data_IF_406886730929
#
_entry.id   IF_406886730929
#
_cell.length_a   1.000
_cell.length_b   1.000
_cell.length_c   1.000
_cell.angle_alpha   90.00
_cell.angle_beta   90.00
_cell.angle_gamma   90.00
#
_symmetry.space_group_name_H-M   'P 1'
#
loop_
_entity.id
_entity.type
_entity.pdbx_description
1 polymer ?
#
# COMPACT_ATOMS: atom_id res chain seq x y z
N UNK A 1 -34.71 9.18 -26.84
CA UNK A 1 -34.89 7.98 -26.17
C UNK A 1 -34.20 8.03 -24.97
N UNK A 2 -35.37 8.15 -23.94
CA UNK A 2 -34.84 7.87 -22.10
C UNK A 2 -34.54 6.21 -22.00
N UNK A 3 -33.38 6.35 -22.21
CA UNK A 3 -32.92 4.82 -20.98
C UNK A 3 -33.22 4.98 -19.53
N UNK A 4 -33.98 3.98 -19.24
CA UNK A 4 -34.63 3.70 -17.88
C UNK A 4 -33.36 3.59 -17.15
N UNK A 5 -33.25 4.56 -16.45
CA UNK A 5 -31.95 4.62 -14.95
C UNK A 5 -31.62 3.39 -14.40
N UNK A 6 -33.45 2.29 -14.35
CA UNK A 6 -33.37 1.39 -13.56
C UNK A 6 -32.70 -0.29 -14.91
N UNK A 7 -32.78 -0.17 -15.74
CA UNK A 7 -32.14 -0.99 -17.35
C UNK A 7 -30.40 -1.09 -16.86
N UNK A 8 -29.53 0.55 -16.91
CA UNK A 8 -28.89 0.38 -16.62
C UNK A 8 -27.98 -0.65 -15.26
N UNK A 9 -29.07 -0.61 -14.35
CA UNK A 9 -29.44 -1.78 -13.12
C UNK A 9 -29.35 -2.98 -13.00
N UNK A 10 -30.60 -3.12 -13.94
CA UNK A 10 -30.63 -4.71 -14.72
C UNK A 10 -29.60 -5.15 -15.61
N UNK A 11 -28.62 -4.28 -16.12
CA UNK A 11 -27.26 -4.70 -17.09
C UNK A 11 -26.05 -4.92 -16.12
N UNK A 12 -26.01 -4.30 -15.08
CA UNK A 12 -24.80 -4.35 -14.36
C UNK A 12 -24.97 -5.29 -13.74
N UNK A 13 -23.84 -6.72 -14.33
CA UNK A 13 -24.21 -7.95 -13.90
C UNK A 13 -22.99 -7.58 -12.66
N UNK A 14 -23.77 -8.85 -11.59
CA UNK A 14 -22.87 -9.07 -10.09
C UNK A 14 -21.78 -9.97 -11.20
N UNK A 15 -20.66 -9.52 -10.54
CA UNK A 15 -19.21 -10.45 -10.14
C UNK A 15 -19.69 -11.47 -9.61
N UNK A 16 -19.70 -12.59 -10.62
CA UNK A 16 -19.87 -14.20 -9.54
C UNK A 16 -19.07 -14.61 -8.75
N UNK A 17 -17.53 -13.81 -8.88
CA UNK A 17 -16.36 -13.97 -8.10
C UNK A 17 -16.79 -13.42 -6.57
N UNK A 18 -17.43 -12.13 -6.83
CA UNK A 18 -17.95 -11.65 -5.47
C UNK A 18 -18.60 -12.60 -4.34
N UNK A 19 -18.07 -12.49 -3.07
CA UNK A 19 -19.12 -13.25 -1.71
C UNK A 19 -19.93 -13.14 -1.96
N UNK A 20 -20.97 -11.91 -2.11
CA UNK A 20 -22.61 -11.78 -2.25
C UNK A 20 -23.09 -12.61 -3.39
N UNK A 21 -22.06 -12.74 -4.44
CA UNK A 21 -22.84 -13.98 -5.60
C UNK A 21 -22.62 -15.43 -5.33
N UNK A 22 -21.66 -15.50 -4.78
CA UNK A 22 -21.64 -16.67 -4.00
C UNK A 22 -22.63 -16.80 -3.23
N UNK A 23 -22.67 -16.25 -1.80
CA UNK A 23 -23.54 -16.52 -0.86
C UNK A 23 -25.35 -16.57 -1.40
N UNK A 24 -25.94 -16.08 -2.70
CA UNK A 24 -26.70 -16.00 -3.66
C UNK A 24 -27.35 -16.76 -3.90
N UNK A 25 -25.67 -17.25 -4.88
CA UNK A 25 -25.98 -19.12 -5.56
C UNK A 25 -25.92 -20.08 -4.19
N UNK A 26 -25.50 -20.01 -3.79
CA UNK A 26 -25.64 -21.25 -2.18
C UNK A 26 -27.32 -21.33 -1.67
N UNK A 27 -27.77 -19.84 -1.46
CA UNK A 27 -29.01 -19.82 -0.72
C UNK A 27 -30.03 -19.91 -2.07
N UNK A 28 -29.58 -19.86 -3.12
CA UNK A 28 -30.65 -20.39 -3.86
C UNK A 28 -30.67 -22.13 -4.44
N UNK A 29 -29.63 -22.47 -4.38
CA UNK A 29 -29.26 -23.77 -4.12
C UNK A 29 -30.27 -24.92 -2.83
N UNK A 30 -30.01 -23.93 -1.96
CA UNK A 30 -30.72 -24.26 -0.41
C UNK A 30 -32.20 -24.16 -0.28
N UNK A 31 -33.15 -23.48 -1.45
CA UNK A 31 -33.99 -23.13 -1.24
C UNK A 31 -34.75 -21.67 -0.35
N UNK A 32 -33.31 -21.24 0.25
CA UNK A 32 -33.45 -20.37 0.92
C UNK A 32 -33.62 -18.82 0.71
N UNK A 33 -33.43 -18.51 -0.27
CA UNK A 33 -33.44 -17.08 -0.87
C UNK A 33 -33.87 -17.27 -2.41
N UNK A 34 -35.42 -16.86 -2.27
CA UNK A 34 -36.20 -17.15 -3.08
C UNK A 34 -35.57 -15.54 -4.45
N UNK A 35 -36.12 -15.67 -5.52
CA UNK A 35 -35.84 -14.84 -6.67
C UNK A 35 -35.93 -13.59 -6.34
N UNK A 36 -38.05 -13.16 -5.73
CA UNK A 36 -37.90 -12.16 -5.57
C UNK A 36 -37.37 -11.31 -4.58
N UNK A 37 -36.76 -11.77 -3.79
CA UNK A 37 -35.66 -11.29 -2.41
C UNK A 37 -34.56 -11.01 -3.10
N UNK A 38 -33.95 -12.10 -4.12
CA UNK A 38 -32.49 -11.22 -4.55
C UNK A 38 -32.54 -10.09 -5.77
N UNK A 39 -34.16 -10.22 -6.35
CA UNK A 39 -34.12 -9.11 -7.12
C UNK A 39 -34.40 -7.44 -5.90
N UNK A 40 -35.05 -7.58 -4.97
CA UNK A 40 -35.29 -6.40 -4.25
C UNK A 40 -33.99 -6.13 -3.65
N UNK A 41 -32.97 -7.30 -3.28
CA UNK A 41 -31.53 -6.83 -2.99
C UNK A 41 -30.83 -6.05 -4.21
N UNK A 42 -30.80 -6.43 -5.07
CA UNK A 42 -30.10 -5.54 -6.77
C UNK A 42 -30.84 -4.27 -6.34
N UNK A 43 -32.51 -3.97 -6.10
CA UNK A 43 -32.39 -2.63 -5.87
C UNK A 43 -31.86 -2.15 -5.14
N UNK A 44 -31.68 -2.48 -4.43
CA UNK A 44 -31.40 -1.78 -2.81
C UNK A 44 -29.81 -1.55 -3.05
N UNK A 45 -28.99 -2.21 -3.46
CA UNK A 45 -27.75 -1.81 -4.18
C UNK A 45 -27.85 -0.87 -4.83
N UNK A 46 -28.58 -0.52 -6.22
CA UNK A 46 -28.49 0.47 -7.01
C UNK A 46 -29.19 1.43 -6.49
N UNK A 47 -29.83 1.43 -5.81
CA UNK A 47 -30.70 3.22 -4.68
C UNK A 47 -29.25 3.44 -3.82
N UNK A 48 -28.55 2.34 -3.15
CA UNK A 48 -27.31 3.16 -2.81
C UNK A 48 -26.48 3.64 -3.41
N UNK A 49 -26.13 3.02 -4.76
CA UNK A 49 -24.94 3.58 -5.38
C UNK A 49 -25.56 5.04 -6.36
N UNK A 50 -26.59 5.03 -6.65
CA UNK A 50 -27.75 6.10 -6.72
C UNK A 50 -27.42 6.92 -5.94
N UNK A 51 -27.20 6.89 -4.59
CA UNK A 51 -27.50 7.60 -3.18
C UNK A 51 -25.61 8.25 -3.23
N UNK A 52 -24.89 7.12 -3.66
CA UNK A 52 -22.97 7.86 -3.46
C UNK A 52 -22.94 8.46 -4.80
N UNK A 53 -23.88 8.73 -5.95
CA UNK A 53 -23.21 9.35 -6.55
C UNK A 53 -24.04 10.61 -6.81
N UNK A 54 -25.06 11.12 -6.29
CA UNK A 54 -25.55 12.36 -5.85
C UNK A 54 -25.29 13.06 -4.42
N UNK A 55 -24.32 12.45 -3.72
CA UNK A 55 -23.70 12.41 -2.60
C UNK A 55 -22.06 13.08 -3.20
N UNK A 56 -21.49 12.82 -4.08
CA UNK A 56 -19.86 12.72 -4.57
C UNK A 56 -19.61 13.59 -5.97
N UNK A 57 -20.79 13.61 -7.17
CA UNK A 57 -20.64 14.06 -8.11
C UNK A 57 -22.05 14.37 -8.77
N UNK A 58 -22.21 15.97 -9.22
CA UNK A 58 -23.20 16.79 -9.57
C UNK A 58 -23.61 16.50 -11.34
N UNK A 59 -22.48 15.62 -11.58
CA UNK A 59 -22.92 15.38 -13.21
C UNK A 59 -23.68 13.63 -12.73
N UNK A 60 -24.49 13.61 -13.46
CA UNK A 60 -25.79 12.50 -13.58
C UNK A 60 -25.84 12.06 -15.07
N UNK A 61 -25.17 12.81 -15.85
CA UNK A 61 -24.87 12.33 -17.54
C UNK A 61 -24.14 11.32 -17.63
N UNK A 62 -23.26 10.88 -16.85
CA UNK A 62 -22.34 9.86 -17.21
C UNK A 62 -22.56 8.72 -16.87
N UNK A 63 -23.15 7.44 -17.73
CA UNK A 63 -23.84 6.24 -17.79
C UNK A 63 -22.16 5.28 -17.07
N UNK A 64 -21.39 6.01 -17.73
CA UNK A 64 -19.53 5.28 -17.64
C UNK A 64 -19.79 5.42 -15.83
N UNK A 65 -19.46 6.34 -15.16
CA UNK A 65 -19.58 6.97 -13.63
C UNK A 65 -20.64 6.38 -13.31
N UNK A 66 -21.76 6.37 -13.41
CA UNK A 66 -22.95 5.45 -12.97
C UNK A 66 -22.71 4.02 -12.72
N UNK A 67 -22.27 3.24 -14.01
CA UNK A 67 -21.68 1.86 -14.07
C UNK A 67 -20.79 1.46 -12.93
N UNK A 68 -19.83 2.88 -12.63
CA UNK A 68 -18.63 2.11 -11.45
C UNK A 68 -18.98 2.57 -10.76
N UNK A 69 -19.98 3.09 -9.76
CA UNK A 69 -20.25 3.19 -8.80
C UNK A 69 -21.05 2.11 -8.05
N UNK A 70 -22.39 1.92 -9.19
CA UNK A 70 -22.94 0.43 -8.80
C UNK A 70 -21.70 -0.39 -8.31
N UNK A 71 -20.79 -0.82 -9.52
CA UNK A 71 -19.79 -1.98 -9.08
C UNK A 71 -19.39 -1.93 -7.56
N UNK A 72 -18.96 -0.50 -7.27
CA UNK A 72 -18.37 0.19 -5.92
C UNK A 72 -19.55 -0.37 -4.40
N UNK A 73 -20.86 -0.07 -5.17
CA UNK A 73 -21.57 -0.53 -3.96
C UNK A 73 -21.91 -1.98 -4.16
N UNK A 74 -22.03 -2.78 -4.99
CA UNK A 74 -21.98 -4.32 -5.04
C UNK A 74 -20.54 -5.29 -4.16
N UNK A 75 -19.14 -4.37 -4.71
CA UNK A 75 -18.17 -4.81 -3.98
C UNK A 75 -18.13 -4.35 -2.24
N UNK A 76 -18.78 -2.66 -2.45
CA UNK A 76 -18.94 -2.88 -0.33
C UNK A 76 -19.71 -3.37 0.40
N UNK A 77 -20.82 -3.67 -0.30
CA UNK A 77 -22.10 -4.81 0.13
C UNK A 77 -21.35 -6.00 0.19
N UNK A 78 -20.91 -7.17 -0.93
CA UNK A 78 -20.07 -7.71 -1.04
C UNK A 78 -19.01 -8.63 0.82
N UNK A 79 -18.17 -7.45 1.05
CA UNK A 79 -17.05 -7.27 1.32
C UNK A 79 -18.00 -7.07 3.22
N UNK A 80 -18.90 -6.26 3.63
CA UNK A 80 -19.55 -6.17 4.22
C UNK A 80 -20.57 -7.74 4.58
N UNK A 81 -21.12 -8.22 4.14
CA UNK A 81 -21.46 -9.92 3.62
C UNK A 81 -20.35 -10.59 4.13
N UNK A 82 -19.22 -11.01 3.79
CA UNK A 82 -18.41 -11.91 3.84
C UNK A 82 -17.34 -11.65 5.95
N UNK A 83 -17.64 -9.93 6.09
CA UNK A 83 -16.78 -9.83 7.64
C UNK A 83 -18.19 -10.44 8.10
N UNK A 84 -19.29 -9.88 8.18
CA UNK A 84 -20.51 -10.00 9.26
C UNK A 84 -20.90 -11.86 8.84
N UNK A 85 -20.25 -12.74 8.38
CA UNK A 85 -20.67 -14.19 7.80
C UNK A 85 -19.45 -14.62 8.31
N UNK A 86 -18.31 -13.73 8.75
CA UNK A 86 -16.92 -14.66 8.65
C UNK A 86 -16.23 -15.15 7.88
N UNK A 87 -16.65 -15.31 6.48
CA UNK A 87 -16.93 -16.00 4.94
C UNK A 87 -17.37 -17.19 5.19
N UNK A 88 -18.62 -17.68 6.12
CA UNK A 88 -19.33 -18.67 5.68
C UNK A 88 -20.35 -18.32 5.43
N UNK A 89 -20.49 -19.29 3.97
CA UNK A 89 -22.23 -18.77 2.96
C UNK A 89 -23.26 -19.19 3.75
N UNK A 90 -23.46 -20.73 4.67
CA UNK A 90 -24.36 -20.52 5.00
C UNK A 90 -24.99 -19.54 6.29
N UNK A 91 -23.90 -19.22 7.20
CA UNK A 91 -24.02 -17.63 7.77
C UNK A 91 -24.67 -16.72 7.05
N UNK A 92 -24.06 -16.60 5.87
CA UNK A 92 -24.06 -15.52 4.83
C UNK A 92 -26.09 -15.80 4.36
N UNK A 93 -25.86 -16.60 3.77
CA UNK A 93 -27.38 -16.31 3.17
C UNK A 93 -28.64 -16.36 4.55
N UNK A 94 -28.11 -16.54 5.46
CA UNK A 94 -28.96 -16.52 7.02
C UNK A 94 -29.25 -15.42 6.86
N UNK A 95 -27.75 -14.05 7.28
CA UNK A 95 -27.81 -12.84 7.16
C UNK A 95 -28.68 -12.10 6.31
N UNK A 96 -28.46 -12.57 4.85
CA UNK A 96 -29.37 -11.99 3.49
C UNK A 96 -30.76 -12.19 3.79
N UNK A 97 -31.35 -12.85 4.43
CA UNK A 97 -32.77 -12.87 4.97
C UNK A 97 -33.02 -11.67 5.80
N UNK A 98 -32.25 -11.97 7.11
CA UNK A 98 -32.81 -11.18 8.50
C UNK A 98 -32.20 -9.78 8.20
N UNK A 99 -31.40 -9.59 7.28
CA UNK A 99 -29.99 -7.93 7.55
C UNK A 99 -31.00 -7.14 6.45
N UNK A 100 -30.78 -5.81 6.49
CA UNK A 100 -30.93 -4.80 5.47
C UNK A 100 -29.61 -4.96 4.19
N UNK A 101 -29.60 -4.64 3.37
CA UNK A 101 -28.63 -4.70 2.45
C UNK A 101 -27.80 -3.61 2.97
N UNK A 102 -28.40 -2.24 3.33
CA UNK A 102 -27.73 -1.07 3.58
C UNK A 102 -26.60 -1.41 5.09
N UNK A 103 -26.79 -2.29 5.56
CA UNK A 103 -26.13 -2.25 7.07
C UNK A 103 -24.76 -3.03 6.03
N UNK A 104 -24.73 -4.12 5.43
CA UNK A 104 -23.02 -4.54 4.62
C UNK A 104 -22.69 -3.76 4.05
N UNK A 105 -23.29 -2.82 3.46
CA UNK A 105 -23.06 -1.23 2.22
C UNK A 105 -21.53 -0.58 3.77
N UNK A 106 -22.50 -0.44 4.50
CA UNK A 106 -22.04 0.74 5.85
C UNK A 106 -20.30 -0.01 6.31
N UNK A 107 -20.88 -2.04 6.45
CA UNK A 107 -19.83 -2.04 7.41
C UNK A 107 -18.75 -2.56 5.95
N UNK A 108 -18.38 -2.67 5.09
CA UNK A 108 -18.18 -2.62 3.75
C UNK A 108 -17.37 -1.15 3.40
N UNK A 109 -17.60 -0.03 3.07
CA UNK A 109 -17.34 1.61 3.03
C UNK A 109 -16.87 1.55 4.41
N UNK A 110 -17.11 1.45 5.76
CA UNK A 110 -16.32 1.28 6.80
C UNK A 110 -14.65 0.76 6.71
N UNK A 111 -14.90 -0.15 6.21
CA UNK A 111 -13.52 -1.43 6.12
C UNK A 111 -12.74 -0.54 5.33
N UNK A 112 -13.14 0.00 3.82
CA UNK A 112 -12.33 0.56 2.87
C UNK A 112 -12.20 2.40 3.29
N UNK A 113 -12.80 2.65 3.50
CA UNK A 113 -12.64 4.01 3.87
C UNK A 113 -11.09 4.16 4.99
N UNK A 114 -11.36 3.52 6.02
CA UNK A 114 -10.08 3.08 6.94
C UNK A 114 -8.91 3.15 6.20
N UNK A 115 -8.60 2.10 5.06
CA UNK A 115 -8.11 2.00 3.99
C UNK A 115 -7.55 3.33 3.27
N UNK A 116 -8.25 4.13 2.73
CA UNK A 116 -8.48 4.97 2.02
C UNK A 116 -7.82 6.75 2.94
N UNK A 117 -8.34 6.69 3.61
CA UNK A 117 -8.06 7.94 4.84
C UNK A 117 -5.87 8.00 4.79
N UNK A 118 -5.70 6.87 5.23
CA UNK A 118 -4.77 6.01 5.43
C UNK A 118 -3.75 6.21 4.32
N UNK A 119 -4.34 5.87 3.29
CA UNK A 119 -3.47 6.02 2.09
C UNK A 119 -3.42 7.65 1.36
N UNK A 120 -4.24 8.31 2.08
CA UNK A 120 -4.47 9.56 1.66
C UNK A 120 -3.52 10.56 2.85
N UNK A 121 -3.16 10.22 3.50
CA UNK A 121 -2.29 10.48 5.09
C UNK A 121 -0.98 10.30 4.35
N UNK A 122 -0.90 8.97 4.07
CA UNK A 122 0.87 8.83 3.68
C UNK A 122 1.27 9.82 2.14
N UNK A 123 0.14 9.83 1.09
CA UNK A 123 0.42 10.67 0.13
C UNK A 123 0.73 12.12 0.49
N UNK A 124 0.48 12.60 1.94
CA UNK A 124 0.25 14.23 2.39
C UNK A 124 1.69 14.20 3.21
N UNK A 125 1.67 12.88 3.86
CA UNK A 125 2.77 12.62 4.83
C UNK A 125 4.02 12.07 4.63
N UNK A 126 3.97 11.11 4.40
CA UNK A 126 5.28 10.32 3.55
C UNK A 126 6.18 10.93 3.10
N UNK A 127 6.52 12.14 3.17
CA UNK A 127 7.45 13.14 2.22
C UNK A 127 8.44 13.31 3.82
N UNK A 128 9.69 13.52 3.55
CA UNK A 128 10.95 14.23 4.26
C UNK A 128 11.14 15.78 3.72
N UNK A 129 10.87 16.78 4.31
CA UNK A 129 10.98 17.98 4.02
C UNK A 129 12.52 18.45 4.17
N UNK A 130 12.93 19.13 3.43
CA UNK A 130 14.43 20.16 4.02
C UNK A 130 13.84 20.97 5.17
N UNK A 131 14.48 21.23 6.33
CA UNK A 131 14.57 22.03 7.09
C UNK A 131 13.94 23.19 6.53
N UNK A 132 13.31 24.27 6.65
CA UNK A 132 12.76 25.58 6.25
C UNK A 132 13.59 26.92 6.77
N UNK A 133 13.93 27.89 5.30
CA UNK A 133 14.75 28.67 5.60
C UNK A 133 15.28 29.68 6.37
N UNK A 134 14.39 29.41 8.01
CA UNK A 134 14.55 29.77 9.11
C UNK A 134 16.41 28.75 9.91
N UNK A 135 16.19 27.29 9.85
CA UNK A 135 16.90 27.05 10.25
C UNK A 135 18.11 26.97 9.56
N UNK A 136 17.86 27.10 7.74
CA UNK A 136 19.51 26.87 7.07
C UNK A 136 20.20 28.17 7.29
N UNK A 137 19.96 29.16 7.59
CA UNK A 137 20.80 30.15 8.34
C UNK A 137 22.26 29.74 9.51
N UNK A 138 21.97 28.32 10.09
CA UNK A 138 22.40 27.48 11.48
C UNK A 138 23.05 26.79 10.81
N UNK A 139 23.03 26.44 9.37
CA UNK A 139 23.52 25.27 9.23
C UNK A 139 24.94 25.56 7.50
N UNK A 140 25.04 26.96 7.11
CA UNK A 140 25.42 27.50 6.28
C UNK A 140 25.75 26.83 4.67
N UNK A 141 24.79 26.23 4.96
CA UNK A 141 24.47 25.46 2.93
C UNK A 141 23.24 26.62 2.38
N UNK A 142 24.33 26.75 1.11
CA UNK A 142 23.32 27.49 0.12
C UNK A 142 22.94 26.76 -0.54
N UNK A 143 21.74 25.64 -0.81
CA UNK A 143 20.62 25.52 -1.29
C UNK A 143 20.40 26.46 -2.98
N UNK A 144 20.78 25.91 -3.98
CA UNK A 144 20.39 26.25 -4.86
C UNK A 144 18.94 25.65 -5.25
N UNK A 145 17.83 26.63 -6.53
CA UNK A 145 16.71 26.44 -6.86
C UNK A 145 16.04 24.90 -7.39
N UNK A 146 16.76 23.67 -6.97
CA UNK A 146 15.85 22.50 -7.41
C UNK A 146 15.70 22.09 -6.07
N UNK A 147 15.24 22.80 -4.85
CA UNK A 147 15.54 22.77 -3.31
C UNK A 147 14.09 22.58 -2.65
N UNK A 148 12.69 22.23 -3.48
CA UNK A 148 11.19 22.00 -2.65
C UNK A 148 10.96 20.68 -2.93
N UNK A 149 11.49 19.65 -3.48
CA UNK A 149 11.14 18.29 -3.70
C UNK A 149 12.23 17.73 -1.99
N UNK A 150 10.50 17.35 -1.86
CA UNK A 150 10.98 16.40 -0.58
C UNK A 150 11.49 15.16 -0.75
N UNK A 151 11.74 14.11 -0.25
CA UNK A 151 12.05 13.11 -0.25
C UNK A 151 11.13 12.07 -0.15
N UNK A 152 10.69 11.52 -1.44
CA UNK A 152 9.47 10.56 -0.73
C UNK A 152 9.44 8.88 -0.32
N UNK A 153 9.19 8.88 0.59
CA UNK A 153 9.22 7.42 1.21
C UNK A 153 9.07 6.10 0.43
N UNK A 154 7.55 6.29 -0.53
CA UNK A 154 7.76 5.63 -1.59
C UNK A 154 8.03 5.34 -2.63
N UNK A 155 7.94 4.20 -3.65
CA UNK A 155 8.37 3.71 -4.67
C UNK A 155 7.64 4.68 -5.84
N UNK A 156 7.44 4.92 -6.94
CA UNK A 156 6.73 5.36 -8.12
C UNK A 156 5.37 3.97 -7.83
N UNK A 157 5.67 2.98 -7.80
CA UNK A 157 4.31 1.41 -7.74
C UNK A 157 4.10 2.05 -6.53
N UNK A 158 4.53 2.42 -5.28
CA UNK A 158 3.78 2.53 -4.09
C UNK A 158 2.64 3.71 -4.61
N UNK A 159 3.78 4.84 -5.24
CA UNK A 159 2.54 5.98 -5.55
C UNK A 159 1.10 5.37 -6.70
N UNK A 160 1.68 4.97 -7.50
CA UNK A 160 0.40 4.25 -7.97
C UNK A 160 -0.28 3.72 -7.52
N UNK A 161 -0.03 3.09 -6.79
CA UNK A 161 -1.03 2.32 -5.67
C UNK A 161 -2.00 2.68 -4.71
N UNK A 162 -1.29 3.82 -4.22
CA UNK A 162 -1.93 5.00 -3.25
C UNK A 162 -3.32 5.68 -4.01
N UNK A 163 -2.82 6.37 -5.29
CA UNK A 163 -3.29 6.63 -6.15
C UNK A 163 -4.78 6.04 -6.76
N UNK A 164 -4.47 5.21 -7.18
CA UNK A 164 -5.22 3.53 -7.32
C UNK A 164 -6.44 3.53 -6.40
N UNK A 165 -5.94 3.52 -5.34
CA UNK A 165 -6.78 3.12 -3.80
C UNK A 165 -7.91 4.09 -3.48
N UNK A 166 -7.77 5.71 -3.61
CA UNK A 166 -8.22 6.82 -3.82
C UNK A 166 -9.61 6.93 -4.25
N UNK A 167 -9.56 6.29 -6.02
CA UNK A 167 -10.11 6.20 -6.89
C UNK A 167 -11.23 5.62 -7.22
N UNK A 168 -11.09 4.39 -6.11
CA UNK A 168 -12.08 3.48 -6.25
C UNK A 168 -11.67 2.30 -7.65
N UNK A 169 -10.83 2.50 -8.45
CA UNK A 169 -10.53 2.12 -9.10
C UNK A 169 -9.19 0.67 -9.30
N UNK A 170 -9.57 0.10 -7.92
CA UNK A 170 -8.27 -0.66 -7.27
C UNK A 170 -8.82 -2.10 -8.35
N UNK A 171 -8.37 -2.06 -9.48
CA UNK A 171 -7.74 -3.27 -9.76
C UNK A 171 -6.33 -3.23 -8.87
N UNK A 172 -5.99 -4.60 -8.84
CA UNK A 172 -4.62 -4.94 -8.14
C UNK A 172 -3.56 -4.73 -8.67
N UNK A 173 -3.26 -3.87 -9.54
CA UNK A 173 -2.17 -3.53 -10.83
C UNK A 173 -0.77 -4.04 -10.09
N UNK A 174 -0.68 -3.96 -8.79
CA UNK A 174 0.58 -3.83 -7.97
C UNK A 174 0.65 -4.72 -6.52
N UNK A 175 1.16 -6.03 -6.56
CA UNK A 175 1.06 -6.64 -5.74
C UNK A 175 2.16 -7.35 -5.01
N UNK A 176 3.18 -6.27 -5.89
CA UNK A 176 4.43 -6.88 -5.58
C UNK A 176 5.74 -6.19 -5.18
N UNK A 177 4.88 -4.69 -4.31
CA UNK A 177 6.34 -3.58 -3.45
C UNK A 177 6.67 -4.58 -2.37
N UNK A 178 6.32 -5.60 -2.20
CA UNK A 178 6.98 -6.17 -0.71
C UNK A 178 7.04 -7.74 -0.36
N UNK A 179 6.39 -8.21 -1.11
CA UNK A 179 6.12 -9.46 -1.28
C UNK A 179 5.95 -9.75 -2.94
N UNK A 180 7.70 -11.00 -3.25
CA UNK A 180 7.87 -10.45 -4.67
C UNK A 180 7.01 -12.23 -4.93
N UNK A 181 5.66 -11.95 -4.81
CA UNK A 181 4.98 -13.12 -5.53
C UNK A 181 3.64 -12.69 -7.03
N UNK A 182 3.28 -13.47 -8.27
CA UNK A 182 3.28 -13.07 -9.54
C UNK A 182 1.78 -12.77 -9.29
N UNK A 183 1.67 -11.96 -10.39
CA UNK A 183 0.06 -12.24 -11.22
C UNK A 183 -0.74 -10.88 -10.91
N UNK A 184 -0.77 -10.21 -12.08
CA UNK A 184 -2.12 -9.51 -12.83
C UNK A 184 -2.47 -8.34 -12.00
N UNK A 185 -3.16 -7.27 -12.26
CA UNK A 185 -4.46 -6.40 -12.30
C UNK A 185 -5.70 -7.42 -11.60
N UNK A 186 -6.18 -7.83 -10.48
CA UNK A 186 -7.17 -8.50 -10.19
C UNK A 186 -8.11 -7.43 -9.21
N UNK A 187 -9.55 -7.54 -9.65
CA UNK A 187 -10.50 -5.88 -9.19
C UNK A 187 -10.44 -6.48 -7.23
N UNK A 188 -10.46 -5.86 -6.38
CA UNK A 188 -11.20 -6.02 -5.25
C UNK A 188 -12.23 -6.60 -4.91
N UNK A 189 -12.30 -7.64 -4.56
CA UNK A 189 -13.39 -8.94 -4.28
C UNK A 189 -13.71 -9.61 -2.97
N UNK A 190 -12.83 -9.93 -2.19
CA UNK A 190 -13.16 -10.42 -0.80
C UNK A 190 -11.82 -9.71 -0.11
N UNK A 191 -12.52 -10.10 1.93
CA UNK A 191 -11.78 -9.31 2.63
C UNK A 191 -10.47 -9.64 2.47
N UNK A 192 -9.43 -10.41 2.14
CA UNK A 192 -8.30 -11.36 1.52
C UNK A 192 -7.78 -10.03 0.99
N UNK A 193 -8.12 -9.48 -0.18
CA UNK A 193 -7.45 -8.28 -0.58
C UNK A 193 -7.59 -6.79 0.50
N UNK A 194 -8.45 -6.49 1.50
CA UNK A 194 -8.65 -5.68 2.04
C UNK A 194 -7.06 -5.78 2.83
N UNK A 195 -6.82 -6.92 3.68
CA UNK A 195 -6.25 -7.68 4.19
C UNK A 195 -4.84 -6.80 4.32
N UNK A 196 -4.71 -7.24 2.62
CA UNK A 196 -3.51 -7.29 2.13
C UNK A 196 -3.34 -5.96 1.67
N UNK A 197 -4.12 -4.84 1.55
CA UNK A 197 -4.13 -3.74 0.99
C UNK A 197 -3.62 -2.79 2.38
N UNK A 198 -4.17 -3.50 4.11
CA UNK A 198 -4.22 -3.09 5.24
C UNK A 198 -2.31 -3.52 5.37
N UNK A 199 -1.89 -4.36 5.08
CA UNK A 199 -0.63 -4.78 5.16
C UNK A 199 0.74 -3.89 4.58
N UNK A 200 0.12 -3.56 3.18
CA UNK A 200 1.04 -2.64 2.15
C UNK A 200 0.93 -1.22 2.98
N UNK A 201 -0.23 -0.53 3.07
CA UNK A 201 -0.15 0.43 3.78
C UNK A 201 0.45 1.01 5.10
N UNK A 202 0.40 -0.19 6.21
CA UNK A 202 1.29 -0.64 7.32
C UNK A 202 3.16 -0.99 7.08
N UNK A 203 3.36 -1.28 6.04
CA UNK A 203 4.61 -1.75 5.64
C UNK A 203 5.08 0.07 4.94
N UNK A 204 4.40 0.88 4.37
CA UNK A 204 5.37 2.35 4.13
C UNK A 204 4.75 3.27 5.18
N UNK A 205 3.93 2.78 6.65
CA UNK A 205 3.90 4.05 7.50
C UNK A 205 5.30 3.37 8.36
N UNK A 206 5.53 2.15 8.73
CA UNK A 206 6.81 1.52 8.86
C UNK A 206 8.03 2.19 8.40
N UNK A 207 8.21 2.11 6.89
CA UNK A 207 8.99 2.64 6.28
C UNK A 207 9.16 4.47 6.43
N UNK A 208 8.40 4.91 6.91
CA UNK A 208 7.73 6.00 7.24
C UNK A 208 8.87 6.74 8.77
N UNK A 209 8.06 5.58 9.43
CA UNK A 209 8.50 5.97 11.23
C UNK A 209 10.58 5.27 11.41
N UNK A 210 10.45 4.11 10.60
CA UNK A 210 11.80 4.42 10.28
C UNK A 210 13.00 5.20 10.04
N UNK A 211 12.92 5.80 8.94
CA UNK A 211 13.51 6.60 8.31
C UNK A 211 13.88 7.80 9.03
N UNK A 212 12.12 8.46 10.07
CA UNK A 212 12.24 9.39 10.76
C UNK A 212 13.09 9.09 11.88
N UNK A 213 13.03 7.87 12.03
CA UNK A 213 14.09 7.31 13.42
C UNK A 213 15.61 7.86 13.19
N UNK A 214 16.39 7.83 12.10
CA UNK A 214 17.50 7.21 11.72
C UNK A 214 18.00 8.95 12.00
N UNK A 215 19.68 9.69 12.14
CA UNK A 215 20.33 10.55 12.60
C UNK A 215 20.06 11.52 10.87
N UNK A 216 19.39 12.28 10.89
CA UNK A 216 18.80 12.53 9.47
C UNK A 216 19.95 13.93 8.86
N UNK A 217 20.70 14.26 9.62
CA UNK A 217 20.81 15.53 9.77
C UNK A 217 21.57 16.53 8.44
N UNK A 218 21.99 15.25 7.45
CA UNK A 218 22.46 15.66 5.85
C UNK A 218 22.00 15.14 4.87
N UNK A 219 20.91 14.45 4.97
CA UNK A 219 20.15 13.81 3.89
C UNK A 219 20.33 14.31 2.78
N UNK A 220 19.74 15.83 2.96
CA UNK A 220 19.50 16.68 1.47
C UNK A 220 21.09 17.25 0.86
N UNK A 221 22.21 16.49 1.65
CA UNK A 221 23.52 17.16 1.11
C UNK A 221 24.00 15.88 0.32
N UNK A 222 23.58 14.75 0.16
CA UNK A 222 23.92 13.65 -0.46
C UNK A 222 23.95 14.01 -2.30
N UNK A 223 24.81 13.42 -2.52
CA UNK A 223 25.52 13.66 -3.70
C UNK A 223 25.35 12.09 -4.26
N UNK A 224 24.70 11.66 -5.42
CA UNK A 224 23.63 12.30 -5.91
C UNK A 224 22.26 12.95 -4.88
N UNK A 225 21.59 13.44 -5.20
CA UNK A 225 20.14 13.58 -4.51
C UNK A 225 19.53 12.46 -4.31
N UNK A 226 19.35 12.37 -2.83
CA UNK A 226 18.04 11.04 -2.93
C UNK A 226 16.86 11.22 -3.80
N UNK A 227 16.22 12.45 -3.71
CA UNK A 227 15.09 12.92 -4.77
C UNK A 227 15.08 12.17 -6.19
N UNK A 228 16.27 12.26 -6.65
CA UNK A 228 16.10 11.74 -8.44
C UNK A 228 16.04 10.46 -8.16
N UNK A 229 16.89 9.11 -7.20
CA UNK A 229 16.65 8.35 -7.32
C UNK A 229 15.32 7.32 -7.31
N UNK A 230 15.50 6.36 -8.03
CA UNK A 230 14.16 5.27 -8.37
C UNK A 230 14.04 4.52 -6.79
N UNK A 231 14.81 4.79 -5.96
CA UNK A 231 14.61 3.64 -4.33
C UNK A 231 15.45 4.65 -3.58
N UNK A 232 14.69 5.80 -2.97
CA UNK A 232 15.79 6.53 -2.47
C UNK A 232 15.78 5.65 -1.07
N UNK A 233 15.10 5.23 -0.44
CA UNK A 233 15.16 4.56 1.02
C UNK A 233 16.26 3.59 0.75
N UNK A 234 16.40 2.49 -0.22
CA UNK A 234 17.52 1.66 -0.26
C UNK A 234 18.48 2.24 -0.80
N UNK A 235 18.83 3.04 -1.14
CA UNK A 235 20.55 3.47 -1.29
C UNK A 235 20.82 4.55 -0.12
N UNK A 236 19.66 4.97 0.65
CA UNK A 236 19.68 5.56 2.58
C UNK A 236 20.67 4.48 3.10
N UNK A 237 19.73 3.38 2.67
CA UNK A 237 19.75 2.33 3.80
C UNK A 237 21.05 1.53 3.56
N UNK A 238 21.49 1.42 2.21
CA UNK A 238 23.12 0.89 1.85
C UNK A 238 24.11 1.97 1.94
N UNK A 239 23.87 3.38 2.35
CA UNK A 239 24.50 3.84 2.53
C UNK A 239 25.07 3.76 4.15
N UNK A 240 24.12 3.67 4.64
CA UNK A 240 23.83 3.71 6.14
C UNK A 240 24.82 2.19 6.42
N UNK A 241 24.57 1.36 6.06
CA UNK A 241 25.02 -0.35 6.34
C UNK A 241 27.00 -0.18 5.54
N UNK A 242 26.98 0.63 4.85
CA UNK A 242 28.31 0.40 3.83
C UNK A 242 29.56 1.20 4.94
N UNK A 243 28.56 2.33 5.12
CA UNK A 243 29.65 3.24 6.06
C UNK A 243 29.39 2.80 7.74
N UNK A 244 28.44 1.55 8.03
CA UNK A 244 28.54 1.35 9.66
C UNK A 244 29.92 0.22 9.73
N UNK A 245 29.90 -0.57 8.49
CA UNK A 245 30.97 -1.91 7.82
C UNK A 245 31.75 -1.08 7.92
N UNK A 246 32.34 0.12 7.09
CA UNK A 246 33.69 0.31 6.45
C UNK A 246 34.58 1.37 7.42
N UNK A 247 33.44 2.46 7.71
CA UNK A 247 34.11 3.37 8.86
C UNK A 247 33.80 4.07 10.14
N UNK A 248 32.66 2.49 10.57
CA UNK A 248 31.95 2.63 11.89
C UNK A 248 31.28 3.75 12.06
N UNK A 249 30.87 4.55 10.98
CA UNK A 249 30.01 5.67 11.16
C UNK A 249 29.03 5.99 10.69
N UNK A 250 27.47 6.80 11.09
CA UNK A 250 26.30 6.93 10.83
C UNK A 250 26.69 7.90 9.70
N UNK A 251 26.41 7.68 8.34
CA UNK A 251 26.71 8.29 7.26
C UNK A 251 26.06 7.74 6.13
N UNK A 252 25.34 8.31 5.30
CA UNK A 252 24.53 8.21 4.10
C UNK A 252 24.94 7.95 3.13
N UNK A 253 25.79 8.73 2.47
CA UNK A 253 26.60 8.78 1.47
C UNK A 253 27.42 7.17 1.10
N UNK A 254 27.13 7.18 -0.11
CA UNK A 254 27.56 5.67 -1.23
C UNK A 254 27.78 6.04 -2.52
N UNK A 255 29.22 6.66 -2.95
CA UNK A 255 29.85 6.03 -3.57
C UNK A 255 30.19 5.47 -4.16
N UNK A 256 30.64 4.96 -5.52
CA UNK A 256 30.83 3.90 -5.94
C UNK A 256 32.02 2.99 -5.35
N UNK A 257 33.27 3.82 -4.96
CA UNK A 257 34.60 2.71 -4.65
C UNK A 257 33.86 2.44 -2.68
N UNK A 258 32.94 3.13 -1.80
CA UNK A 258 32.57 2.69 -0.76
C UNK A 258 31.90 1.35 -1.56
N UNK A 259 31.10 1.44 -1.77
CA UNK A 259 29.98 0.49 -2.54
C UNK A 259 30.79 -0.91 -3.14
N UNK A 260 31.87 -0.63 -3.79
CA UNK A 260 33.15 -1.78 -4.36
C UNK A 260 33.81 -2.39 -3.22
N UNK A 261 34.49 -1.37 -2.21
CA UNK A 261 34.95 -1.96 -1.18
C UNK A 261 33.88 -2.77 0.00
N UNK A 262 32.96 -1.89 0.24
CA UNK A 262 32.27 -2.98 0.89
C UNK A 262 31.38 -4.51 0.14
N UNK A 263 31.18 -4.52 -0.99
CA UNK A 263 30.78 -5.60 -1.68
C UNK A 263 32.15 -6.49 -1.24
N UNK A 264 33.43 -6.21 -1.47
CA UNK A 264 34.31 -7.01 -1.28
C UNK A 264 34.61 -7.81 -0.23
N UNK A 265 33.88 -7.05 1.03
CA UNK A 265 34.59 -7.20 2.16
C UNK A 265 33.04 -8.07 2.88
N UNK A 266 31.84 -7.61 2.24
CA UNK A 266 30.73 -8.45 2.54
C UNK A 266 30.50 -9.58 2.37
N UNK A 267 30.07 -10.03 1.06
CA UNK A 267 30.07 -11.20 0.31
C UNK A 267 31.18 -11.94 -0.08
N UNK A 268 31.05 -13.12 -0.65
CA UNK A 268 31.56 -14.40 -1.02
C UNK A 268 30.45 -15.25 -1.97
N UNK A 269 30.94 -14.69 -3.01
CA UNK A 269 30.26 -15.34 -4.12
C UNK A 269 28.29 -14.91 -4.66
N UNK A 270 28.56 -13.52 -4.25
CA UNK A 270 26.89 -13.19 -4.26
C UNK A 270 25.90 -13.03 -2.87
N UNK A 271 26.78 -14.15 -2.01
CA UNK A 271 26.29 -14.12 -0.77
C UNK A 271 26.74 -13.38 0.26
N UNK A 272 25.81 -12.79 1.13
CA UNK A 272 26.68 -12.23 2.26
C UNK A 272 27.16 -12.64 3.30
N UNK A 273 28.10 -12.21 4.22
CA UNK A 273 28.60 -13.18 4.84
C UNK A 273 27.85 -13.39 6.22
N UNK A 274 27.46 -14.18 7.09
CA UNK A 274 26.29 -14.48 8.19
C UNK A 274 26.62 -13.88 9.08
N UNK A 275 28.17 -13.59 9.40
CA UNK A 275 28.49 -12.83 10.40
C UNK A 275 28.57 -11.59 10.45
N UNK A 276 28.46 -10.81 9.22
CA UNK A 276 28.24 -9.64 9.03
C UNK A 276 26.81 -8.79 8.89
N UNK A 277 26.10 -9.84 8.61
CA UNK A 277 24.26 -9.80 8.09
C UNK A 277 24.09 -9.71 9.35
N UNK A 278 23.99 -10.32 10.32
CA UNK A 278 23.68 -10.98 11.84
C UNK A 278 24.38 -9.28 13.46
N UNK A 279 25.42 -9.45 12.67
CA UNK A 279 25.30 -7.96 12.82
C UNK A 279 24.94 -6.92 13.23
N UNK A 280 24.94 -6.57 11.54
CA UNK A 280 24.19 -5.29 10.91
C UNK A 280 22.60 -5.40 11.89
N UNK A 281 21.97 -6.56 10.98
CA UNK A 281 20.42 -7.07 12.16
C UNK A 281 20.34 -7.16 13.38
N UNK A 282 21.58 -6.85 14.14
CA UNK A 282 20.98 -6.95 15.95
C UNK A 282 21.59 -5.46 16.10
N UNK A 283 22.22 -4.45 15.47
CA UNK A 283 23.07 -3.67 15.14
C UNK A 283 21.38 -2.50 15.17
N UNK A 284 20.46 -2.56 14.06
CA UNK A 284 19.49 -1.85 13.97
C UNK A 284 18.52 -1.65 14.61
N UNK A 285 18.59 -3.11 14.90
CA UNK A 285 17.33 -3.76 15.95
C UNK A 285 17.73 -2.87 17.65
N UNK A 286 18.89 -3.36 18.13
CA UNK A 286 18.91 -2.35 19.35
C UNK A 286 19.00 -0.58 18.92
N UNK A 287 19.32 0.30 17.77
CA UNK A 287 19.24 1.01 17.76
C UNK A 287 18.31 1.48 17.65
N UNK A 288 17.34 1.25 16.98
CA UNK A 288 15.44 1.46 17.13
C UNK A 288 15.31 1.13 18.63
N UNK A 289 15.19 0.11 19.26
CA UNK A 289 15.08 -0.14 20.40
C UNK A 289 15.48 1.32 21.42
N UNK A 290 16.92 1.77 21.00
CA UNK A 290 17.32 2.82 22.30
C UNK A 290 16.36 3.92 21.56
N UNK A 291 15.93 4.20 20.29
CA UNK A 291 15.15 5.38 19.75
C UNK A 291 13.69 4.94 19.97
N UNK A 292 13.45 3.76 21.08
CA UNK A 292 12.17 4.19 21.87
C UNK A 292 11.33 3.74 20.40
N UNK A 293 11.63 3.22 19.01
CA UNK A 293 10.39 2.55 18.35
C UNK A 293 9.44 1.47 18.32
N UNK A 294 8.64 1.71 17.98
CA UNK A 294 7.84 0.34 18.53
C UNK A 294 7.99 -1.19 17.40
N UNK A 295 7.46 -1.79 18.27
CA UNK A 295 7.72 -3.31 17.77
C UNK A 295 7.69 -3.05 16.15
N UNK A 296 6.79 -2.99 15.40
CA UNK A 296 6.52 -3.18 14.14
C UNK A 296 7.03 -2.47 13.54
N UNK A 297 7.93 -1.22 13.93
CA UNK A 297 8.67 -0.70 13.05
C UNK A 297 10.29 -1.01 13.01
N UNK A 298 10.37 -2.07 13.99
CA UNK A 298 11.85 -2.24 14.34
C UNK A 298 11.53 -3.53 13.57
N UNK A 299 10.91 -4.56 13.72
CA UNK A 299 10.81 -5.70 12.46
C UNK A 299 10.66 -5.40 10.98
N UNK A 300 9.83 -4.34 10.90
CA UNK A 300 9.98 -3.88 9.24
C UNK A 300 11.83 -3.14 8.99
N UNK A 301 11.99 -2.66 9.84
CA UNK A 301 13.71 -1.96 9.40
C UNK A 301 15.13 -3.44 9.53
N UNK A 302 14.74 -4.44 10.78
CA UNK A 302 15.32 -5.36 10.50
C UNK A 302 14.88 -6.22 8.99
N UNK A 303 13.86 -6.47 8.69
CA UNK A 303 13.50 -7.50 7.35
C UNK A 303 13.98 -6.62 6.31
N UNK A 304 13.87 -5.44 6.00
CA UNK A 304 14.00 -4.35 4.91
C UNK A 304 15.43 -4.50 4.88
N UNK A 305 16.34 -4.09 5.95
CA UNK A 305 18.03 -4.29 6.04
C UNK A 305 17.98 -5.42 5.71
N UNK A 306 17.84 -6.78 5.86
CA UNK A 306 18.01 -8.09 5.29
C UNK A 306 17.96 -7.91 3.29
N UNK A 307 16.67 -7.44 2.84
CA UNK A 307 16.27 -7.66 2.02
C UNK A 307 17.50 -6.79 1.12
N UNK A 308 17.82 -5.73 1.51
CA UNK A 308 18.86 -4.82 1.06
C UNK A 308 20.16 -5.48 1.03
N UNK A 309 20.85 -6.11 2.07
CA UNK A 309 21.61 -6.51 2.00
C UNK A 309 22.16 -8.04 0.82
N UNK A 310 20.81 -8.71 0.93
CA UNK A 310 20.34 -10.05 -0.54
C UNK A 310 20.63 -9.52 -1.63
N UNK A 311 19.38 -7.94 -1.94
CA UNK A 311 19.57 -7.46 -3.22
C UNK A 311 20.97 -7.23 -3.76
N UNK A 312 21.79 -6.96 -2.72
CA UNK A 312 23.30 -6.20 -3.03
C UNK A 312 24.26 -7.17 -3.61
N UNK A 313 23.86 -7.83 -3.22
CA UNK A 313 24.90 -9.24 -3.57
C UNK A 313 24.81 -10.11 -4.95
N UNK A 314 23.30 -9.74 -5.09
CA UNK A 314 22.74 -10.16 -6.47
C UNK A 314 22.85 -9.37 -7.48
N UNK A 315 23.55 -7.94 -6.96
CA UNK A 315 24.08 -7.50 -8.18
C UNK A 315 25.49 -7.47 -9.08
N UNK A 316 25.27 -8.14 -10.02
CA UNK A 316 26.72 -9.28 -10.54
C UNK A 316 27.75 -7.59 -10.53
N UNK A 317 28.49 -7.51 -9.92
CA UNK A 317 29.54 -6.74 -10.41
C UNK A 317 29.95 -6.53 -12.06
N UNK A 318 29.25 -5.09 -12.48
CA UNK A 318 29.83 -5.04 -13.99
C UNK A 318 30.84 -5.64 -14.31
N UNK A 319 31.47 -6.47 -15.29
CA UNK A 319 32.46 -7.32 -15.10
C UNK A 319 33.76 -5.91 -15.66
N UNK A 320 34.78 -5.84 -14.84
CA UNK A 320 35.96 -5.06 -15.23
C UNK A 320 36.94 -6.17 -15.55
N UNK A 321 38.14 -6.04 -16.24
CA UNK A 321 38.08 -4.70 -17.52
C UNK A 321 37.25 -4.95 -18.99
#
# INVERSE_FOLDING_TARGET
MTTNKFSLVAEASLDRRLFLAQALAHGDTLGRIPREQADALYQSIAAIAHKLITMKTADLSDESALRTHIQTAFTLTSLGLEYGSKGDLDRAAQLLHKTRTVKFFQIGNTLMEKSLDRARHLLEHAVILPPNRDEERLLGTNYTDLETEGIQIYTQAELEFLKALLIYRTSIRTLQVTIRDTETPRPLLHLAEVEMIDRQLACIENRCDYVKALPLDNLFALDPPLSILPNPIEHLTLGLIANLVLYRQVDFQLDEDARQDFHQLAYVDGEIRESFRQQLLDWIAKYLEQAQQPEPVKNYAVAYWDDCLRIEGQVIPSQSP
#
